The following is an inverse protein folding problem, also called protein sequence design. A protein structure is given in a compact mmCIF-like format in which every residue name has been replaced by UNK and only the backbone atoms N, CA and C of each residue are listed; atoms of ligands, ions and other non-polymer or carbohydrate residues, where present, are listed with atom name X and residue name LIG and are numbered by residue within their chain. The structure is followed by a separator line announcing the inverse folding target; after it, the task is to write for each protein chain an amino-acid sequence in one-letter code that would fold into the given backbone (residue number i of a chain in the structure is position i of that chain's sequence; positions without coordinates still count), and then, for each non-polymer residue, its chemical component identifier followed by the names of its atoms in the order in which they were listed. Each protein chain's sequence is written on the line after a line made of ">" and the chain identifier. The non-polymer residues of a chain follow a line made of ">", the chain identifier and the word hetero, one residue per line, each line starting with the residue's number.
data_IF_126443042455
#
_entry.id   IF_126443042455
#
_cell.length_a   1.000
_cell.length_b   1.000
_cell.length_c   1.000
_cell.angle_alpha   90.00
_cell.angle_beta   90.00
_cell.angle_gamma   90.00
#
_symmetry.space_group_name_H-M   'P 1'
#
loop_
_entity.id
_entity.type
_entity.pdbx_description
1 polymer ?
#
# COMPACT_ATOMS: atom_id res chain seq x y z
N UNK A 1 6.61 8.42 -19.33
CA UNK A 1 5.99 9.63 -18.70
C UNK A 1 4.29 9.12 -18.51
N UNK A 2 3.46 9.52 -19.12
CA UNK A 2 1.82 8.96 -18.46
C UNK A 2 1.75 7.41 -18.43
N UNK A 3 2.04 7.05 -19.15
CA UNK A 3 2.10 4.94 -18.84
C UNK A 3 3.15 4.68 -18.00
N UNK A 4 4.12 5.10 -17.82
CA UNK A 4 5.27 4.61 -16.19
C UNK A 4 5.08 5.47 -15.18
N UNK A 5 3.94 6.53 -15.20
CA UNK A 5 3.50 6.88 -13.78
C UNK A 5 2.18 6.01 -13.02
N UNK A 6 1.58 5.37 -14.54
CA UNK A 6 0.45 4.51 -14.34
C UNK A 6 1.22 2.95 -13.75
N UNK A 7 2.25 2.73 -14.07
CA UNK A 7 2.83 1.75 -12.88
C UNK A 7 3.32 1.77 -11.96
N UNK A 8 4.08 3.20 -11.98
CA UNK A 8 4.28 3.27 -10.66
C UNK A 8 3.07 3.42 -9.65
N UNK A 9 2.15 4.36 -9.93
CA UNK A 9 0.62 4.10 -9.09
C UNK A 9 0.45 2.91 -8.44
N UNK A 10 0.12 2.25 -9.85
CA UNK A 10 0.00 0.41 -9.55
C UNK A 10 1.14 -0.59 -8.47
N UNK A 11 2.17 -0.10 -8.33
CA UNK A 11 2.91 -1.15 -7.77
C UNK A 11 2.39 -0.46 -5.80
N UNK A 12 2.40 1.12 -6.02
CA UNK A 12 2.00 1.62 -4.77
C UNK A 12 0.59 1.24 -3.97
N UNK A 13 0.12 0.59 -5.23
CA UNK A 13 -1.43 0.07 -4.21
C UNK A 13 -0.91 -1.58 -3.86
N UNK A 14 -0.15 -2.22 -5.10
CA UNK A 14 -0.01 -3.72 -4.51
C UNK A 14 0.99 -3.52 -3.47
N UNK A 15 1.63 -2.35 -3.17
CA UNK A 15 2.84 -2.45 -1.61
C UNK A 15 1.60 -2.30 -0.58
N UNK A 16 0.69 -1.86 -0.94
CA UNK A 16 -0.11 -1.34 0.31
C UNK A 16 -1.11 -2.35 0.38
N UNK A 17 -1.81 -3.15 -0.38
CA UNK A 17 -2.15 -4.59 -0.24
C UNK A 17 -2.23 -5.56 0.62
N UNK A 18 -0.42 -5.89 -0.11
CA UNK A 18 0.57 -7.01 0.74
C UNK A 18 0.88 -6.65 2.01
N UNK A 19 1.01 -5.16 3.05
CA UNK A 19 1.02 -4.80 4.08
C UNK A 19 -0.27 -5.10 4.88
N UNK A 20 -1.66 -4.48 4.25
CA UNK A 20 -2.56 -4.84 4.82
C UNK A 20 -3.07 -6.15 4.78
N UNK A 21 -2.73 -6.75 3.79
CA UNK A 21 -3.12 -8.43 3.81
C UNK A 21 -2.98 -8.93 5.19
N UNK A 22 -1.91 -9.11 6.12
CA UNK A 22 -1.76 -9.80 6.96
C UNK A 22 -2.42 -8.88 8.23
N UNK A 23 -3.34 -8.32 7.84
CA UNK A 23 -4.13 -8.30 8.90
C UNK A 23 -6.10 -8.82 8.60
N UNK A 24 -5.93 -9.15 7.89
CA UNK A 24 -7.49 -9.85 7.21
C UNK A 24 -8.31 -10.71 8.03
N UNK A 25 -9.16 -10.31 8.49
CA UNK A 25 -9.70 -11.26 9.82
C UNK A 25 -9.24 -11.05 11.27
N UNK A 26 -8.12 -10.20 11.33
CA UNK A 26 -8.20 -9.90 12.36
C UNK A 26 -8.81 -8.99 13.55
N UNK A 27 -9.86 -8.36 13.09
CA UNK A 27 -10.66 -7.13 13.73
C UNK A 27 -9.98 -6.17 13.99
N UNK A 28 -8.56 -5.86 13.50
CA UNK A 28 -8.11 -4.84 13.81
C UNK A 28 -7.97 -3.98 12.61
N UNK A 29 -8.37 -2.86 12.72
CA UNK A 29 -9.10 -1.73 11.49
C UNK A 29 -7.88 -1.05 11.29
N UNK A 30 -7.32 -0.13 12.70
CA UNK A 30 -6.46 0.41 12.70
C UNK A 30 -4.93 0.19 12.13
N UNK A 31 -4.53 -1.09 12.65
CA UNK A 31 -3.46 -1.52 12.19
C UNK A 31 -2.89 -1.97 11.33
N UNK A 32 -4.53 -1.96 10.33
CA UNK A 32 -4.43 -2.75 9.18
C UNK A 32 -4.22 -1.82 8.14
N UNK A 33 -4.68 -0.47 8.42
CA UNK A 33 -5.25 0.72 7.52
C UNK A 33 -3.30 1.52 8.16
N UNK A 34 -3.02 1.72 9.11
CA UNK A 34 -1.58 2.07 9.14
C UNK A 34 -0.44 1.23 8.43
N UNK A 35 -0.86 0.02 8.31
CA UNK A 35 0.11 -0.90 7.55
C UNK A 35 0.07 0.01 6.26
N UNK A 36 -1.25 -0.36 5.67
CA UNK A 36 -1.17 -0.05 4.18
C UNK A 36 -0.31 1.31 3.74
N UNK A 37 -1.26 2.70 4.88
CA UNK A 37 -0.57 4.30 4.46
C UNK A 37 0.82 4.03 4.68
N UNK A 38 1.46 3.49 5.90
CA UNK A 38 3.22 3.72 5.66
C UNK A 38 3.49 2.88 4.61
N UNK A 39 3.61 1.81 3.90
CA UNK A 39 3.59 1.16 2.76
C UNK A 39 3.80 2.09 1.40
N UNK A 40 2.83 2.29 1.48
CA UNK A 40 1.67 3.71 0.04
C UNK A 40 3.14 5.05 0.31
N UNK A 41 3.08 5.48 1.80
CA UNK A 41 4.10 6.86 2.04
C UNK A 41 5.66 6.31 1.69
N UNK A 42 5.71 4.99 2.01
CA UNK A 42 7.52 4.45 1.32
C UNK A 42 7.83 4.39 0.22
N UNK A 43 6.46 3.91 -0.38
CA UNK A 43 6.77 3.66 -2.12
C UNK A 43 6.82 5.51 -2.92
N UNK A 44 6.34 6.49 -2.48
CA UNK A 44 6.23 7.41 -2.62
C UNK A 44 7.50 8.31 -2.63
N UNK A 45 8.04 7.65 -1.50
CA UNK A 45 9.74 8.68 -1.22
C UNK A 45 10.72 7.64 -1.96
N UNK A 46 10.43 6.76 -2.58
CA UNK A 46 11.91 5.87 -3.73
C UNK A 46 11.04 6.54 -4.95
#
# INVERSE_FOLDING_TARGET
>A
MERELALEFARVTEAAALAASRWVGKGNKEAADDAAVTAMRVMFDT
#
